data_IF_781761013190
#
_entry.id   IF_781761013190
#
_cell.length_a   1.000
_cell.length_b   1.000
_cell.length_c   1.000
_cell.angle_alpha   90.00
_cell.angle_beta   90.00
_cell.angle_gamma   90.00
#
_symmetry.space_group_name_H-M   'P 1'
#
loop_
_entity.id
_entity.type
_entity.pdbx_description
1 polymer ?
#
# COMPACT_ATOMS: atom_id res chain seq x y z
N UNK A 1 11.77 16.31 0.14
CA UNK A 1 10.73 17.20 0.19
C UNK A 1 9.74 16.20 0.45
N UNK A 2 8.68 16.20 0.91
CA UNK A 2 7.44 15.24 1.17
C UNK A 2 7.09 14.73 -0.30
N UNK A 3 6.96 14.01 -0.60
CA UNK A 3 5.51 13.87 -1.58
C UNK A 3 4.50 13.59 -1.21
N UNK A 4 4.28 14.82 -1.95
CA UNK A 4 2.75 15.08 -1.51
C UNK A 4 1.72 14.08 -2.17
N UNK A 5 0.90 12.82 -1.71
CA UNK A 5 0.23 11.75 -2.11
C UNK A 5 -1.19 12.15 -3.23
N UNK A 6 -0.91 13.11 -3.95
CA UNK A 6 -2.54 13.21 -5.02
C UNK A 6 -3.17 12.11 -4.95
N UNK A 7 -4.79 11.61 -4.70
CA UNK A 7 -5.57 10.83 -4.68
C UNK A 7 -6.13 10.73 -6.13
N UNK A 8 -6.46 10.09 -6.57
CA UNK A 8 -7.04 9.87 -7.84
C UNK A 8 -8.30 9.39 -7.93
N UNK A 9 -9.57 9.62 -8.49
CA UNK A 9 -10.87 8.23 -8.16
C UNK A 9 -10.33 7.80 -9.63
N UNK A 10 -11.26 6.32 -9.18
CA UNK A 10 -11.43 5.48 -10.23
C UNK A 10 -11.88 6.30 -11.75
N UNK A 11 -12.17 7.12 -12.15
CA UNK A 11 -13.15 7.00 -13.10
C UNK A 11 -11.74 8.31 -13.91
N UNK A 12 -11.13 8.86 -13.28
CA UNK A 12 -9.57 9.37 -13.77
C UNK A 12 -8.57 8.61 -14.28
N UNK A 13 -8.05 7.16 -13.52
CA UNK A 13 -7.64 6.14 -13.60
C UNK A 13 -7.45 5.42 -15.03
N UNK A 14 -8.99 5.17 -15.03
CA UNK A 14 -9.75 4.47 -16.22
C UNK A 14 -9.42 5.25 -17.92
N UNK A 15 -9.51 6.45 -17.80
CA UNK A 15 -10.23 7.51 -18.65
C UNK A 15 -8.24 7.46 -19.02
N UNK A 16 -7.72 7.97 -17.98
CA UNK A 16 -6.03 7.86 -18.40
C UNK A 16 -5.74 6.45 -19.01
N UNK A 17 -6.17 5.37 -18.81
CA UNK A 17 -5.53 4.07 -19.40
C UNK A 17 -6.30 3.88 -21.04
N UNK A 18 -7.54 4.13 -20.62
CA UNK A 18 -8.22 4.55 -21.79
C UNK A 18 -7.13 5.27 -23.13
N UNK A 19 -6.90 6.77 -22.51
CA UNK A 19 -6.17 7.54 -23.44
C UNK A 19 -4.69 7.31 -23.40
N UNK A 20 -4.45 5.93 -23.06
CA UNK A 20 -3.02 5.57 -23.39
C UNK A 20 -3.37 4.75 -24.48
N UNK A 21 -4.33 3.71 -24.90
CA UNK A 21 -4.65 2.63 -25.53
C UNK A 21 -5.43 3.62 -26.71
N UNK A 22 -5.97 4.47 -26.65
CA UNK A 22 -6.39 5.42 -27.94
C UNK A 22 -5.79 5.93 -28.38
N UNK A 23 -5.40 6.77 -27.92
CA UNK A 23 -4.28 7.99 -28.41
C UNK A 23 -2.86 7.74 -29.17
N UNK A 24 -2.35 6.08 -29.13
CA UNK A 24 -1.04 5.80 -29.47
C UNK A 24 0.41 6.39 -28.89
N UNK A 25 0.16 7.52 -28.25
CA UNK A 25 1.07 8.66 -27.01
C UNK A 25 2.16 7.13 -26.41
N UNK A 26 3.66 7.72 -26.29
CA UNK A 26 3.98 7.11 -24.81
C UNK A 26 3.32 7.26 -23.43
N UNK A 27 3.63 6.39 -22.54
CA UNK A 27 3.11 6.49 -21.39
C UNK A 27 3.98 8.01 -20.24
N UNK A 28 4.91 8.02 -20.88
CA UNK A 28 5.58 9.39 -20.60
C UNK A 28 5.00 10.90 -20.96
N UNK A 29 4.19 10.85 -22.07
CA UNK A 29 3.83 11.63 -22.35
C UNK A 29 2.48 12.32 -21.75
N UNK A 30 1.56 10.81 -22.07
CA UNK A 30 0.44 10.62 -21.22
C UNK A 30 0.28 11.30 -19.57
N UNK A 31 1.43 10.56 -19.36
CA UNK A 31 1.83 11.66 -17.72
C UNK A 31 2.02 13.30 -17.54
N UNK A 32 2.86 13.64 -18.33
CA UNK A 32 3.36 14.82 -18.60
C UNK A 32 1.79 15.57 -19.27
N UNK A 33 0.73 15.31 -20.31
CA UNK A 33 0.21 15.80 -20.24
C UNK A 33 -1.06 15.81 -19.38
N UNK A 34 -1.22 14.96 -18.90
CA UNK A 34 -2.45 15.31 -17.31
C UNK A 34 -1.51 15.46 -15.99
N UNK A 35 -0.87 16.03 -16.44
CA UNK A 35 0.34 17.00 -14.82
C UNK A 35 0.18 15.37 -13.92
N UNK A 36 0.40 13.90 -14.26
CA UNK A 36 0.72 12.92 -13.28
C UNK A 36 2.13 12.63 -12.81
N UNK A 37 2.44 12.11 -11.81
CA UNK A 37 4.03 11.45 -11.44
C UNK A 37 4.19 10.61 -12.34
N UNK A 38 5.65 10.95 -13.14
CA UNK A 38 6.21 9.53 -13.49
C UNK A 38 6.07 8.48 -13.23
N UNK A 39 5.74 7.10 -14.07
CA UNK A 39 5.61 5.42 -13.67
C UNK A 39 4.14 5.47 -13.08
N UNK A 40 3.14 6.24 -13.03
CA UNK A 40 1.68 6.08 -12.31
C UNK A 40 0.95 5.58 -13.03
N UNK A 41 1.03 5.87 -14.19
CA UNK A 41 0.05 5.41 -15.24
C UNK A 41 0.46 4.03 -16.06
N UNK A 42 1.81 3.81 -15.43
CA UNK A 42 2.26 2.36 -15.90
C UNK A 42 1.58 1.32 -14.82
N UNK A 43 2.10 1.81 -13.46
CA UNK A 43 1.13 0.92 -12.26
C UNK A 43 -0.12 0.75 -12.39
N UNK A 44 -1.20 1.86 -12.88
CA UNK A 44 -2.46 1.85 -13.19
C UNK A 44 -2.59 0.81 -14.26
N UNK A 45 -1.95 1.16 -15.20
CA UNK A 45 -2.00 -0.38 -15.93
C UNK A 45 -1.94 -1.74 -15.76
N UNK A 46 -0.65 -1.84 -15.19
CA UNK A 46 -0.45 -3.33 -14.78
C UNK A 46 -1.52 -3.66 -13.68
N UNK A 47 -2.18 -2.70 -13.01
CA UNK A 47 -3.10 -3.28 -11.94
C UNK A 47 -4.45 -3.43 -12.69
N UNK A 48 -4.79 -2.70 -13.77
CA UNK A 48 -5.95 -2.91 -14.44
C UNK A 48 -5.57 -3.98 -15.32
N UNK A 49 -4.52 -4.76 -15.42
CA UNK A 49 -4.39 -5.51 -16.48
C UNK A 49 -4.37 -7.01 -15.47
N UNK A 50 -4.32 -7.04 -14.57
CA UNK A 50 -4.44 -7.67 -13.37
C UNK A 50 -5.62 -8.36 -12.79
N UNK A 51 -6.16 -7.52 -12.18
CA UNK A 51 -7.44 -7.34 -11.24
C UNK A 51 -8.76 -6.71 -11.97
N UNK A 52 -8.53 -6.05 -13.26
CA UNK A 52 -9.44 -5.72 -13.92
C UNK A 52 -9.85 -4.50 -13.70
N UNK A 53 -11.02 -3.57 -14.19
CA UNK A 53 -11.90 -2.26 -13.47
C UNK A 53 -11.95 -2.31 -11.75
N UNK A 54 -11.94 -3.61 -11.47
CA UNK A 54 -12.49 -3.53 -10.33
C UNK A 54 -11.40 -3.28 -9.10
N UNK A 55 -9.80 -3.71 -10.11
CA UNK A 55 -8.43 -2.93 -9.17
C UNK A 55 -8.71 -1.76 -8.87
N UNK A 56 -9.42 -1.04 -8.73
CA UNK A 56 -9.32 0.58 -8.62
C UNK A 56 -10.96 0.73 -7.82
N UNK A 57 -11.38 -0.17 -6.73
CA UNK A 57 -12.49 -0.03 -6.01
C UNK A 57 -11.60 0.62 -4.96
N UNK A 58 -11.37 2.01 -4.24
CA UNK A 58 -11.10 2.43 -3.50
C UNK A 58 -10.09 2.51 -3.11
N UNK A 59 -8.57 3.02 -3.60
CA UNK A 59 -7.25 2.92 -2.84
C UNK A 59 -7.63 3.91 -1.56
N UNK A 60 -8.51 4.52 -0.93
CA UNK A 60 -8.40 4.68 0.44
C UNK A 60 -8.73 3.82 1.28
N UNK A 61 -9.74 2.69 0.82
CA UNK A 61 -9.46 1.54 2.11
C UNK A 61 -8.71 0.23 1.80
N UNK A 62 -8.26 0.15 0.54
CA UNK A 62 -6.83 -0.70 0.44
C UNK A 62 -5.65 0.10 1.30
N UNK A 63 -5.26 1.14 1.13
CA UNK A 63 -4.41 1.58 2.09
C UNK A 63 -4.44 2.16 3.72
N UNK A 64 -5.46 2.23 4.57
CA UNK A 64 -5.61 2.19 5.37
C UNK A 64 -6.43 0.77 5.81
N UNK A 65 -6.54 0.03 5.48
CA UNK A 65 -6.41 -1.60 5.42
C UNK A 65 -4.94 -2.50 5.83
N UNK A 66 -4.08 -1.82 4.72
CA UNK A 66 -2.76 -2.04 4.78
C UNK A 66 -2.15 -1.52 5.97
N UNK A 67 -2.27 -0.06 5.76
CA UNK A 67 -1.74 0.43 7.44
C UNK A 67 -2.36 0.09 8.68
N UNK A 68 -3.61 -0.48 8.77
CA UNK A 68 -4.22 -1.22 9.92
C UNK A 68 -3.07 -2.34 10.04
N UNK A 69 -2.63 -3.10 8.89
CA UNK A 69 -2.20 -4.53 9.04
C UNK A 69 -0.71 -4.16 9.80
N UNK A 70 -0.13 -3.25 9.06
CA UNK A 70 1.45 -2.85 9.31
C UNK A 70 1.09 -2.19 10.94
N UNK A 71 0.39 -1.80 11.53
CA UNK A 71 0.23 -1.37 12.95
C UNK A 71 0.04 -2.72 13.28
N UNK A 72 -1.11 -3.47 13.53
CA UNK A 72 -1.43 -4.60 14.35
C UNK A 72 -0.28 -5.96 13.99
N UNK A 73 0.30 -5.65 13.10
CA UNK A 73 1.81 -6.60 13.25
C UNK A 73 3.03 -6.03 13.66
N UNK A 74 3.56 -4.69 14.41
CA UNK A 74 3.69 -4.18 15.46
C UNK A 74 3.36 -4.47 16.69
N UNK A 75 1.89 -4.30 16.86
CA UNK A 75 1.19 -4.73 18.16
C UNK A 75 1.50 -5.97 18.57
N UNK A 76 1.37 -7.16 17.93
CA UNK A 76 1.59 -8.06 17.89
C UNK A 76 3.11 -8.85 18.49
N UNK A 77 4.26 -8.16 17.12
CA UNK A 77 6.13 -8.07 17.85
C UNK A 77 6.20 -7.89 19.22
N UNK A 78 5.07 -6.38 19.19
CA UNK A 78 5.59 -5.88 21.03
C UNK A 78 5.00 -7.08 21.77
N UNK A 79 3.84 -7.46 22.24
CA UNK A 79 3.21 -8.29 22.53
C UNK A 79 3.97 -9.63 22.79
N UNK A 80 4.86 -10.04 21.82
CA UNK A 80 5.40 -11.36 21.70
C UNK A 80 6.31 -11.62 23.09
N UNK A 81 7.23 -10.14 22.28
CA UNK A 81 8.21 -9.59 22.83
C UNK A 81 8.25 -9.48 24.68
N UNK A 82 7.00 -8.75 24.93
CA UNK A 82 6.15 -8.72 26.07
C UNK A 82 6.47 -10.22 26.86
N UNK A 83 5.53 -11.34 26.55
CA UNK A 83 5.27 -12.67 27.09
C UNK A 83 6.70 -12.97 26.89
N UNK A 84 7.76 -13.00 26.26
CA UNK A 84 9.27 -13.91 26.44
C UNK A 84 9.75 -13.39 27.03
N UNK A 85 9.49 -12.01 27.86
CA UNK A 85 10.52 -11.44 28.40
C UNK A 85 9.44 -11.92 30.12
N UNK A 86 8.45 -11.83 30.45
CA UNK A 86 7.95 -12.46 31.49
C UNK A 86 7.86 -13.84 31.54
N UNK A 87 8.01 -14.59 30.59
CA UNK A 87 8.42 -16.14 30.58
C UNK A 87 9.67 -16.49 31.34
N UNK A 88 11.11 -15.81 30.61
CA UNK A 88 12.07 -15.29 30.98
C UNK A 88 12.03 -15.56 32.56
N UNK A 89 11.39 -14.03 33.02
CA UNK A 89 11.46 -13.61 34.34
C UNK A 89 10.94 -14.73 35.26
N UNK A 90 10.12 -15.46 35.02
CA UNK A 90 9.49 -16.34 35.56
C UNK A 90 10.72 -17.64 35.47
N UNK A 91 10.96 -18.12 34.66
CA UNK A 91 11.82 -19.22 34.94
C UNK A 91 13.28 -18.85 35.30
N UNK A 92 13.60 -17.41 35.65
CA UNK A 92 14.77 -17.24 36.59
C UNK A 92 14.16 -16.94 38.17
N UNK A 93 12.97 -16.83 38.47
CA UNK A 93 12.42 -16.81 39.77
C UNK A 93 11.95 -17.99 40.11
N UNK A 94 11.64 -18.72 39.13
CA UNK A 94 11.35 -20.40 39.29
C UNK A 94 12.99 -21.21 39.88
N UNK A 95 13.59 -20.56 38.99
CA UNK A 95 15.42 -20.96 39.58
C UNK A 95 16.23 -21.09 40.94
N UNK A 96 15.72 -19.53 41.36
CA UNK A 96 16.41 -18.67 42.61
C UNK A 96 15.55 -19.20 43.62
N UNK A 97 14.46 -19.85 43.55
CA UNK A 97 13.64 -20.73 44.99
C UNK A 97 14.03 -21.55 45.66
N UNK A 98 15.01 -22.03 45.34
CA UNK A 98 16.11 -23.60 45.70
C UNK A 98 16.77 -22.98 46.39
#
# INVERSE_FOLDING_TARGET
MARMNRKYDKAFKLEAIRLYETSGKSVSQIETELGITSGLLNKWRVRHRNEGPAGFVGSGQQTEMEAEVRRLKRENEILRQERDILKKAMQVFAKDGH
#
